data_IF_558720586817
#
_entry.id   IF_558720586817
#
_cell.length_a   1.000
_cell.length_b   1.000
_cell.length_c   1.000
_cell.angle_alpha   90.00
_cell.angle_beta   90.00
_cell.angle_gamma   90.00
#
_symmetry.space_group_name_H-M   'P 1'
#
loop_
_entity.id
_entity.type
_entity.pdbx_description
1 polymer ?
#
# COMPACT_ATOMS: atom_id res chain seq x y z
N UNK A 1 8.51 -27.74 72.01
CA UNK A 1 8.28 -27.76 70.18
C UNK A 1 8.70 -26.35 70.37
N UNK A 2 9.61 -25.50 69.96
CA UNK A 2 10.35 -24.50 69.79
C UNK A 2 9.66 -24.19 67.94
N UNK A 3 8.71 -23.12 67.84
CA UNK A 3 8.76 -22.83 66.51
C UNK A 3 9.15 -21.00 66.85
N UNK A 4 10.18 -21.01 65.67
CA UNK A 4 10.62 -19.63 65.78
C UNK A 4 9.64 -19.00 64.98
N UNK A 5 9.54 -17.21 65.45
CA UNK A 5 8.83 -16.66 64.15
C UNK A 5 9.49 -16.51 62.42
N UNK A 6 8.22 -17.06 61.73
CA UNK A 6 8.82 -16.72 60.56
C UNK A 6 9.23 -14.64 60.56
N UNK A 7 10.44 -14.37 59.88
CA UNK A 7 10.58 -13.13 59.72
C UNK A 7 10.05 -12.64 58.53
N UNK A 8 9.28 -11.47 58.55
CA UNK A 8 8.10 -10.60 57.37
C UNK A 8 9.06 -10.79 56.15
N UNK A 9 8.29 -10.62 54.95
CA UNK A 9 9.24 -10.21 53.55
C UNK A 9 9.69 -8.69 53.59
N UNK A 10 8.92 -7.66 54.21
CA UNK A 10 9.46 -6.66 54.64
C UNK A 10 10.98 -6.56 55.61
N UNK A 11 11.19 -7.48 56.24
CA UNK A 11 12.14 -7.86 57.54
C UNK A 11 13.74 -8.24 56.33
N UNK A 12 13.11 -8.95 55.29
CA UNK A 12 13.90 -9.60 54.51
C UNK A 12 14.71 -8.43 53.92
N UNK A 13 13.99 -7.88 53.23
CA UNK A 13 13.47 -6.35 52.27
C UNK A 13 14.99 -5.70 52.76
N UNK A 14 14.34 -5.14 54.17
CA UNK A 14 16.13 -4.05 55.33
C UNK A 14 16.98 -5.19 55.48
N UNK A 15 16.94 -6.17 55.69
CA UNK A 15 18.32 -7.17 55.65
C UNK A 15 19.27 -7.36 54.71
N UNK A 16 18.38 -6.93 52.87
CA UNK A 16 19.21 -6.71 52.12
C UNK A 16 19.57 -5.24 51.19
N UNK A 17 19.41 -4.55 52.43
CA UNK A 17 19.86 -3.36 52.20
C UNK A 17 18.79 -2.16 51.16
N UNK A 18 17.42 -2.30 50.58
CA UNK A 18 16.77 -1.93 50.25
C UNK A 18 16.11 -1.12 50.96
N UNK A 19 16.29 0.22 50.57
CA UNK A 19 15.86 1.58 51.37
C UNK A 19 14.66 1.54 50.78
N UNK A 20 13.28 1.61 51.59
CA UNK A 20 12.17 2.12 51.59
C UNK A 20 11.96 3.89 51.45
N UNK A 21 11.67 3.88 50.02
CA UNK A 21 11.44 5.50 49.90
C UNK A 21 13.18 6.29 49.59
N UNK A 22 12.58 6.42 48.08
CA UNK A 22 13.69 7.54 47.28
C UNK A 22 13.19 8.75 48.01
N UNK A 23 14.03 9.41 49.48
CA UNK A 23 14.07 10.50 49.85
C UNK A 23 14.16 12.05 49.11
N UNK A 24 14.87 11.55 48.18
CA UNK A 24 15.32 12.72 47.21
C UNK A 24 14.90 12.50 45.42
N UNK A 25 13.73 12.85 44.78
CA UNK A 25 13.57 12.62 43.58
C UNK A 25 14.47 14.14 42.90
N UNK A 26 15.41 14.20 42.23
CA UNK A 26 15.80 15.45 42.03
C UNK A 26 14.44 16.32 40.92
N UNK A 27 13.92 17.72 41.82
CA UNK A 27 13.29 18.49 40.94
C UNK A 27 13.47 18.47 39.78
N UNK A 28 12.34 18.23 39.14
CA UNK A 28 12.21 18.03 37.60
C UNK A 28 12.92 19.61 37.31
N UNK A 29 13.62 19.86 36.15
CA UNK A 29 13.75 21.26 36.07
C UNK A 29 12.70 22.10 35.35
N UNK A 30 12.08 23.36 35.64
CA UNK A 30 11.10 23.51 35.67
C UNK A 30 10.82 23.57 33.72
N UNK A 31 10.13 22.79 33.11
CA UNK A 31 10.37 22.77 31.84
C UNK A 31 10.04 23.86 30.96
N UNK A 32 10.53 24.56 30.50
CA UNK A 32 10.69 25.81 29.77
C UNK A 32 9.33 25.12 28.78
N UNK A 33 8.12 26.15 29.18
CA UNK A 33 6.81 26.23 28.54
C UNK A 33 7.26 26.83 27.42
N UNK A 34 7.25 25.96 26.07
CA UNK A 34 7.53 26.55 24.81
C UNK A 34 5.38 26.18 24.48
N UNK A 35 4.46 27.38 24.49
CA UNK A 35 3.19 27.10 24.12
C UNK A 35 3.53 26.80 22.34
N UNK A 36 2.13 26.26 21.67
CA UNK A 36 2.06 25.47 20.24
C UNK A 36 2.81 26.20 19.47
N UNK A 37 1.84 27.64 19.72
CA UNK A 37 2.47 29.14 18.82
C UNK A 37 3.56 29.60 18.34
N UNK A 38 3.95 29.02 19.65
CA UNK A 38 5.56 30.03 19.20
C UNK A 38 5.91 28.61 18.61
N UNK A 39 6.19 27.10 18.02
CA UNK A 39 6.69 26.55 17.45
C UNK A 39 6.29 26.13 16.13
N UNK A 40 4.90 26.67 15.50
CA UNK A 40 4.13 25.53 14.65
C UNK A 40 3.38 27.62 14.17
N UNK A 41 2.89 28.05 13.16
CA UNK A 41 2.23 28.76 12.91
C UNK A 41 0.83 28.83 12.61
N UNK A 42 0.15 28.12 13.59
CA UNK A 42 -1.58 27.74 13.48
C UNK A 42 -1.91 28.90 14.02
N UNK A 43 -3.43 29.18 13.93
CA UNK A 43 -4.10 29.86 14.43
C UNK A 43 -5.53 29.24 15.45
N UNK A 44 -6.29 29.70 16.18
CA UNK A 44 -6.98 29.42 17.05
C UNK A 44 -8.72 29.75 16.29
N UNK A 45 -9.14 28.55 16.05
CA UNK A 45 -11.03 28.30 15.34
C UNK A 45 -11.38 27.96 16.45
N UNK A 46 -12.71 29.08 16.57
CA UNK A 46 -13.49 29.24 17.44
C UNK A 46 -14.81 28.48 17.03
N UNK A 47 -15.31 27.11 17.62
CA UNK A 47 -17.03 26.51 17.37
C UNK A 47 -17.59 26.76 18.67
N UNK A 48 -18.79 25.87 18.47
CA UNK A 48 -19.72 25.77 19.02
C UNK A 48 -19.21 25.26 20.70
N UNK A 49 -18.53 24.23 20.27
CA UNK A 49 -18.09 23.86 21.78
C UNK A 49 -16.40 24.18 22.11
N UNK A 50 -16.53 25.57 21.58
CA UNK A 50 -14.85 26.20 22.34
C UNK A 50 -13.66 26.35 21.44
N UNK A 51 -13.00 26.48 21.62
CA UNK A 51 -11.33 26.87 20.37
C UNK A 51 -10.63 25.91 20.26
N UNK A 52 -10.26 25.44 18.89
CA UNK A 52 -9.23 24.66 18.46
C UNK A 52 -7.68 25.19 18.04
N UNK A 53 -7.04 24.43 18.26
CA UNK A 53 -5.62 24.83 17.53
C UNK A 53 -5.58 24.08 16.04
N UNK A 54 -5.85 25.28 14.85
CA UNK A 54 -5.37 24.61 13.40
C UNK A 54 -4.39 25.35 12.78
N UNK A 55 -3.16 24.69 12.05
CA UNK A 55 -2.33 24.78 11.18
C UNK A 55 -2.61 24.75 9.82
N UNK A 56 -2.98 25.59 9.22
CA UNK A 56 -2.88 25.54 7.78
C UNK A 56 -1.71 25.97 6.47
N UNK A 57 -1.59 25.68 5.60
CA UNK A 57 -0.57 25.38 4.58
C UNK A 57 -1.32 25.49 3.68
N UNK A 58 -1.23 26.47 2.62
CA UNK A 58 -1.29 26.64 1.35
C UNK A 58 -0.01 26.34 0.05
N UNK A 59 -0.20 25.60 -0.91
CA UNK A 59 0.82 24.90 -2.00
C UNK A 59 -0.19 25.00 -2.95
N UNK A 60 1.09 26.23 -3.93
CA UNK A 60 0.10 26.23 -5.16
C UNK A 60 -0.28 25.10 -5.99
N UNK A 61 -0.61 24.46 -7.06
CA UNK A 61 -1.01 23.30 -7.99
C UNK A 61 0.70 22.54 -8.35
N UNK A 62 1.32 23.98 -8.97
CA UNK A 62 2.72 23.60 -9.21
C UNK A 62 3.89 23.14 -7.82
N UNK A 63 3.39 22.58 -7.03
CA UNK A 63 3.97 22.25 -6.04
C UNK A 63 4.70 20.68 -6.54
N UNK A 64 5.79 20.78 -6.47
CA UNK A 64 6.55 19.06 -6.36
C UNK A 64 6.80 18.69 -5.08
N UNK A 65 5.92 17.63 -4.74
CA UNK A 65 6.54 16.87 -3.91
C UNK A 65 7.35 15.54 -4.20
N UNK A 66 8.71 15.44 -3.87
CA UNK A 66 9.36 14.08 -4.70
C UNK A 66 9.50 15.07 -6.27
N UNK A 67 9.02 14.09 -6.65
CA UNK A 67 9.71 14.36 -8.58
C UNK A 67 7.73 14.57 -9.29
N UNK A 68 6.94 14.72 -8.01
CA UNK A 68 5.44 14.11 -8.56
C UNK A 68 4.75 15.74 -8.12
N UNK A 69 4.03 16.15 -9.20
CA UNK A 69 3.33 17.40 -8.61
C UNK A 69 1.47 17.01 -7.83
N UNK A 70 1.46 17.70 -7.14
CA UNK A 70 -0.12 17.53 -5.98
C UNK A 70 -1.15 17.41 -7.15
N UNK A 71 -1.77 18.00 -8.03
CA UNK A 71 -2.48 18.24 -8.94
C UNK A 71 -2.60 17.33 -10.02
N UNK A 72 -3.47 16.43 -9.89
CA UNK A 72 -3.88 15.45 -11.33
C UNK A 72 -3.00 16.34 -12.56
N UNK A 73 -2.34 15.72 -13.52
CA UNK A 73 -2.56 16.41 -14.82
C UNK A 73 -3.35 15.77 -15.90
N UNK A 74 -3.87 14.11 -15.57
CA UNK A 74 -5.17 14.23 -16.30
C UNK A 74 -6.06 13.54 -15.56
N UNK A 75 -7.31 13.60 -15.95
CA UNK A 75 -8.62 13.26 -15.01
C UNK A 75 -8.30 11.29 -14.60
N UNK A 76 -8.56 11.24 -13.22
CA UNK A 76 -8.51 9.97 -12.88
C UNK A 76 -9.13 9.08 -13.66
N UNK A 77 -8.40 7.98 -14.42
CA UNK A 77 -9.25 7.04 -15.28
C UNK A 77 -10.25 6.10 -14.65
N UNK A 78 -11.15 5.51 -15.24
CA UNK A 78 -12.34 4.77 -15.14
C UNK A 78 -11.92 3.61 -14.52
N UNK A 79 -10.55 2.98 -14.97
CA UNK A 79 -10.11 1.48 -14.22
C UNK A 79 -10.09 1.56 -13.21
N UNK A 80 -9.82 2.76 -12.08
CA UNK A 80 -9.12 3.21 -10.83
C UNK A 80 -10.90 3.23 -10.03
N UNK A 81 -11.97 3.94 -10.66
CA UNK A 81 -13.27 3.76 -10.59
C UNK A 81 -13.58 2.49 -10.33
N UNK A 82 -13.66 1.81 -11.51
CA UNK A 82 -13.99 0.34 -11.18
C UNK A 82 -13.27 -0.56 -10.31
N UNK A 83 -11.99 -0.57 -9.97
CA UNK A 83 -11.13 -1.13 -9.25
C UNK A 83 -11.65 -0.84 -7.67
N UNK A 84 -11.55 0.79 -7.32
CA UNK A 84 -12.36 0.93 -5.99
C UNK A 84 -14.08 0.58 -6.04
N UNK A 85 -14.39 0.10 -7.10
CA UNK A 85 -15.72 0.16 -6.94
C UNK A 85 -16.85 0.87 -6.64
N UNK A 86 -16.42 2.64 -6.92
CA UNK A 86 -17.22 3.39 -6.55
C UNK A 86 -16.79 4.78 -7.74
N UNK A 87 -18.35 5.04 -8.27
CA UNK A 87 -18.13 5.66 -9.85
C UNK A 87 -17.85 7.16 -9.52
N UNK A 88 -17.88 7.38 -8.08
CA UNK A 88 -17.32 8.83 -8.12
C UNK A 88 -16.10 9.14 -7.92
N UNK A 89 -15.34 8.54 -8.24
CA UNK A 89 -13.66 8.48 -7.83
C UNK A 89 -13.12 9.26 -9.40
N UNK A 90 -13.92 8.34 -11.01
CA UNK A 90 -13.51 9.27 -12.10
C UNK A 90 -14.51 10.12 -12.01
N UNK A 91 -15.61 10.41 -11.65
CA UNK A 91 -16.87 11.27 -12.35
C UNK A 91 -16.54 12.80 -11.43
N UNK A 92 -16.35 12.34 -10.23
CA UNK A 92 -16.13 13.81 -9.30
C UNK A 92 -14.91 14.47 -9.35
N UNK A 93 -14.87 15.78 -9.86
CA UNK A 93 -13.21 16.38 -9.82
C UNK A 93 -12.50 16.52 -8.69
N UNK A 94 -11.47 17.14 -8.57
CA UNK A 94 -10.28 16.38 -7.81
C UNK A 94 -10.46 17.43 -6.25
N UNK A 95 -11.83 18.53 -6.21
CA UNK A 95 -11.78 19.33 -5.10
C UNK A 95 -12.72 18.65 -4.09
N UNK A 96 -13.39 17.34 -4.65
CA UNK A 96 -14.21 16.89 -4.09
C UNK A 96 -13.18 15.23 -3.48
N UNK A 97 -12.21 15.37 -3.14
CA UNK A 97 -11.20 14.32 -2.67
C UNK A 97 -10.76 15.39 -1.60
N UNK A 98 -10.43 14.64 -0.11
CA UNK A 98 -10.19 14.99 0.79
C UNK A 98 -9.07 13.75 1.10
N UNK A 99 -7.65 14.38 1.46
CA UNK A 99 -6.71 13.78 2.14
C UNK A 99 -6.49 13.45 3.12
N UNK A 100 -6.05 12.20 4.13
CA UNK A 100 -6.40 12.42 5.30
C UNK A 100 -5.53 11.23 5.96
N UNK A 101 -4.98 11.60 7.50
CA UNK A 101 -3.90 11.14 8.08
C UNK A 101 -4.06 11.35 9.41
N UNK A 102 -4.23 10.12 10.42
CA UNK A 102 -3.91 10.75 11.80
C UNK A 102 -2.81 10.21 12.58
N UNK A 103 -2.35 11.12 13.87
CA UNK A 103 -1.71 10.88 14.63
C UNK A 103 -2.32 10.36 15.70
N UNK A 104 -1.82 9.61 16.30
CA UNK A 104 -2.94 8.31 17.66
C UNK A 104 -2.18 8.74 19.05
N UNK A 105 -2.57 8.56 20.36
CA UNK A 105 -2.27 8.20 21.28
C UNK A 105 -1.42 7.04 21.84
N UNK A 106 -2.35 5.91 21.08
CA UNK A 106 -1.20 4.61 21.24
C UNK A 106 -2.31 3.94 19.75
N UNK A 107 -1.15 2.91 19.89
CA UNK A 107 -1.04 1.67 18.88
C UNK A 107 -2.82 0.72 18.90
N UNK A 108 -3.38 0.77 19.60
CA UNK A 108 -4.32 -0.19 19.92
C UNK A 108 -5.71 0.30 19.59
N UNK A 109 -6.08 1.28 19.26
CA UNK A 109 -7.16 1.44 18.63
C UNK A 109 -8.58 1.16 19.75
N UNK A 110 -8.07 1.75 20.81
CA UNK A 110 -9.61 0.94 21.73
C UNK A 110 -10.18 2.30 21.87
N UNK A 111 -10.89 2.39 22.62
CA UNK A 111 -11.76 3.71 23.32
C UNK A 111 -11.24 4.95 24.02
N UNK A 112 -9.65 4.89 24.65
CA UNK A 112 -8.94 5.52 25.24
C UNK A 112 -7.92 5.90 24.26
N UNK A 113 -8.09 5.84 22.99
CA UNK A 113 -7.27 6.28 21.82
C UNK A 113 -7.80 7.52 21.45
N UNK A 114 -6.51 8.44 21.15
CA UNK A 114 -7.34 9.70 20.71
C UNK A 114 -6.40 10.10 19.05
N UNK A 115 -6.82 10.73 18.45
CA UNK A 115 -6.46 11.27 17.27
C UNK A 115 -6.12 12.58 17.40
N UNK A 116 -4.88 12.58 18.16
CA UNK A 116 -4.97 13.87 18.90
C UNK A 116 -3.94 14.94 17.62
N UNK A 117 -4.07 14.39 16.21
CA UNK A 117 -3.78 15.05 15.09
C UNK A 117 -4.39 14.31 14.18
N UNK A 118 -5.42 15.67 13.56
CA UNK A 118 -5.67 15.42 11.71
C UNK A 118 -5.27 15.86 10.68
N UNK A 119 -4.77 15.14 10.08
CA UNK A 119 -4.19 15.92 8.81
C UNK A 119 -4.95 16.26 7.76
N UNK A 120 -5.50 16.95 7.41
CA UNK A 120 -6.46 16.96 5.99
C UNK A 120 -6.16 18.25 4.85
N UNK A 121 -5.97 17.13 4.02
CA UNK A 121 -6.02 18.03 2.26
C UNK A 121 -6.66 17.97 1.36
N UNK A 122 -7.04 19.33 1.02
CA UNK A 122 -8.40 19.12 -0.29
C UNK A 122 -7.54 20.19 -1.42
N UNK A 123 -8.00 20.12 -2.13
CA UNK A 123 -7.74 21.23 -3.37
C UNK A 123 -9.23 22.69 -3.45
N UNK A 124 -8.78 23.77 -3.63
CA UNK A 124 -9.93 24.40 -3.68
C UNK A 124 -9.17 25.99 -4.34
N UNK A 125 -9.69 25.81 -5.61
CA UNK A 125 -9.19 26.85 -6.89
C UNK A 125 -8.16 26.44 -7.14
N UNK A 126 -7.21 27.33 -7.10
CA UNK A 126 -5.35 27.37 -7.75
C UNK A 126 -4.64 26.95 -6.52
N UNK A 127 -4.95 26.24 -5.71
CA UNK A 127 -4.02 25.71 -4.12
C UNK A 127 -4.16 24.58 -3.59
N UNK A 128 -3.62 23.30 -3.01
CA UNK A 128 -3.74 22.49 -2.57
C UNK A 128 -3.51 22.92 -0.99
N UNK A 129 -4.59 23.23 -0.08
CA UNK A 129 -5.29 23.90 1.13
C UNK A 129 -4.74 21.97 2.18
N UNK A 130 -3.76 22.10 3.02
CA UNK A 130 -3.47 21.33 4.24
C UNK A 130 -3.59 21.82 5.45
N UNK A 131 -4.64 21.35 6.43
CA UNK A 131 -4.87 21.93 7.47
C UNK A 131 -4.60 20.79 8.89
N UNK A 132 -3.83 21.21 9.50
CA UNK A 132 -3.80 20.17 10.54
C UNK A 132 -4.22 20.61 11.85
N UNK A 133 -5.48 19.54 12.25
CA UNK A 133 -5.92 20.02 13.52
C UNK A 133 -5.56 19.45 14.88
N UNK A 134 -4.93 20.22 15.55
CA UNK A 134 -3.87 19.27 16.86
C UNK A 134 -4.70 19.54 18.12
N UNK A 135 -5.18 18.48 19.01
CA UNK A 135 -5.35 18.24 20.27
C UNK A 135 -4.96 19.00 21.47
N UNK A 136 -4.71 20.25 21.77
CA UNK A 136 -3.62 20.36 22.69
C UNK A 136 -3.58 20.24 24.13
N UNK A 137 -5.34 19.75 24.56
CA UNK A 137 -5.86 19.01 25.62
C UNK A 137 -6.89 18.22 25.40
N UNK A 138 -7.29 17.00 25.83
CA UNK A 138 -8.31 16.20 25.45
C UNK A 138 -9.85 16.96 25.48
N UNK A 139 -10.09 17.87 26.46
CA UNK A 139 -10.94 18.60 26.71
C UNK A 139 -11.41 18.88 25.30
N UNK A 140 -10.77 19.45 24.39
CA UNK A 140 -10.81 20.36 23.05
C UNK A 140 -11.40 18.99 21.91
N UNK A 141 -11.69 18.07 22.28
CA UNK A 141 -11.30 17.38 21.02
C UNK A 141 -12.96 17.47 20.38
N UNK A 142 -13.94 17.58 20.92
CA UNK A 142 -15.25 18.12 19.98
C UNK A 142 -15.40 19.50 19.71
N UNK A 143 -14.63 20.16 19.87
CA UNK A 143 -14.39 21.47 19.11
C UNK A 143 -13.22 21.13 17.73
N UNK A 144 -12.15 20.23 17.62
CA UNK A 144 -11.17 19.86 17.10
C UNK A 144 -12.16 19.04 15.83
N UNK A 145 -13.30 18.02 16.01
CA UNK A 145 -14.00 17.09 15.65
C UNK A 145 -14.67 18.25 14.90
N UNK A 146 -15.46 19.22 14.90
CA UNK A 146 -16.50 20.12 14.50
C UNK A 146 -15.65 21.18 13.56
N UNK A 147 -14.51 21.51 13.81
CA UNK A 147 -13.54 22.19 12.42
C UNK A 147 -13.16 21.13 11.43
N UNK A 148 -12.71 20.10 11.90
CA UNK A 148 -12.07 19.20 10.86
C UNK A 148 -13.84 18.39 10.11
N UNK A 149 -14.88 18.12 10.75
CA UNK A 149 -15.96 18.03 10.16
C UNK A 149 -16.48 19.03 9.10
N UNK A 150 -16.34 20.65 9.29
CA UNK A 150 -16.13 21.81 8.23
C UNK A 150 -15.38 21.94 7.45
N UNK A 151 -14.23 21.56 7.83
CA UNK A 151 -12.78 21.61 7.15
C UNK A 151 -13.59 20.60 5.03
N UNK A 152 -13.86 19.18 5.83
CA UNK A 152 -13.88 18.31 5.02
C UNK A 152 -15.57 18.21 4.23
N UNK A 153 -16.55 19.29 4.86
CA UNK A 153 -17.62 19.32 4.28
C UNK A 153 -17.96 19.36 2.47
N UNK A 154 -17.28 19.89 2.07
CA UNK A 154 -17.16 20.47 0.61
C UNK A 154 -16.78 18.86 -0.19
N UNK A 155 -16.04 18.24 0.34
CA UNK A 155 -15.70 16.86 -0.60
C UNK A 155 -17.22 15.81 -0.13
N UNK A 156 -16.53 14.85 -0.58
CA UNK A 156 -17.05 13.45 -1.07
C UNK A 156 -16.18 12.26 -0.89
N UNK A 157 -14.96 12.15 -0.90
CA UNK A 157 -14.18 11.12 -1.34
C UNK A 157 -13.11 11.59 -0.07
N UNK A 158 -13.09 10.16 0.65
CA UNK A 158 -12.17 10.26 1.22
C UNK A 158 -10.66 9.55 0.93
N UNK A 159 -9.80 9.83 0.77
CA UNK A 159 -8.25 9.66 0.47
C UNK A 159 -7.37 8.91 1.78
N UNK A 160 -6.74 8.57 1.99
CA UNK A 160 -5.81 7.74 2.70
C UNK A 160 -4.85 6.75 2.39
N UNK A 161 -4.37 6.52 3.89
CA UNK A 161 -3.33 4.95 2.93
C UNK A 161 -3.30 4.33 4.29
N UNK A 162 -4.04 3.47 4.22
CA UNK A 162 -4.39 2.46 4.98
C UNK A 162 -5.45 3.11 5.98
N UNK A 163 -5.83 3.82 5.89
CA UNK A 163 -6.80 4.40 6.93
C UNK A 163 -8.48 3.84 6.99
N UNK A 164 -8.99 3.28 6.13
CA UNK A 164 -10.13 2.14 6.06
C UNK A 164 -9.93 1.17 7.02
N UNK A 165 -8.48 0.96 7.76
CA UNK A 165 -8.73 0.14 8.66
C UNK A 165 -7.93 0.81 10.19
N UNK A 166 -7.56 1.57 9.82
CA UNK A 166 -7.22 2.70 11.45
C UNK A 166 -8.10 4.28 11.39
N UNK A 167 -7.75 5.07 10.81
CA UNK A 167 -7.89 6.08 10.82
C UNK A 167 -9.28 6.65 10.97
N UNK A 168 -10.38 6.12 9.71
CA UNK A 168 -11.66 6.24 9.52
C UNK A 168 -12.65 5.76 10.57
N UNK A 169 -12.52 4.12 11.26
CA UNK A 169 -12.98 3.81 11.94
C UNK A 169 -12.37 4.50 13.77
N UNK A 170 -11.41 5.07 13.63
CA UNK A 170 -11.00 5.74 14.89
C UNK A 170 -11.88 6.92 15.18
N UNK A 171 -11.75 7.64 14.22
CA UNK A 171 -12.70 8.90 14.03
C UNK A 171 -13.82 8.62 14.14
N UNK A 172 -14.66 7.96 13.62
CA UNK A 172 -15.81 7.49 13.89
C UNK A 172 -16.67 6.87 15.11
N UNK A 173 -15.43 6.63 15.99
CA UNK A 173 -15.52 6.51 17.06
C UNK A 173 -15.83 7.35 18.35
N UNK A 174 -14.46 8.69 18.19
CA UNK A 174 -14.57 9.71 18.70
C UNK A 174 -16.00 10.55 18.33
N UNK A 175 -16.43 10.49 17.25
CA UNK A 175 -17.59 11.49 16.61
C UNK A 175 -18.71 10.24 17.57
N UNK A 176 -18.95 9.10 17.49
CA UNK A 176 -19.47 8.67 18.22
C UNK A 176 -19.81 9.01 19.60
N UNK A 177 -18.45 8.94 20.57
CA UNK A 177 -18.22 9.29 21.65
C UNK A 177 -18.86 10.55 21.96
N UNK A 178 -18.88 11.55 21.17
CA UNK A 178 -19.06 13.05 21.34
C UNK A 178 -20.68 13.05 20.94
N UNK A 179 -21.45 12.16 20.36
CA UNK A 179 -22.52 12.51 20.03
C UNK A 179 -22.45 13.08 18.54
N UNK A 180 -21.73 13.50 17.86
CA UNK A 180 -21.87 13.90 17.17
C UNK A 180 -21.95 13.35 14.98
N UNK A 181 -22.65 13.70 14.58
CA UNK A 181 -22.83 13.28 13.63
C UNK A 181 -21.15 13.17 12.41
N UNK A 182 -21.37 11.56 11.91
CA UNK A 182 -20.44 11.54 11.17
C UNK A 182 -19.91 12.00 9.97
N UNK A 183 -19.07 13.06 9.78
CA UNK A 183 -19.45 14.29 8.80
C UNK A 183 -18.83 13.31 7.17
N UNK A 184 -18.02 12.18 7.37
CA UNK A 184 -17.58 11.10 5.98
C UNK A 184 -18.60 9.97 5.82
N UNK A 185 -19.57 9.70 6.29
CA UNK A 185 -20.33 8.53 6.54
C UNK A 185 -20.71 7.94 5.43
N UNK A 186 -21.25 8.68 4.48
CA UNK A 186 -21.39 8.72 2.64
C UNK A 186 -20.27 8.51 1.74
N UNK A 187 -18.81 9.58 2.18
CA UNK A 187 -18.19 9.34 1.32
C UNK A 187 -17.76 8.31 0.83
N UNK A 188 -17.17 8.33 -0.86
CA UNK A 188 -16.05 7.13 -1.22
C UNK A 188 -14.98 6.92 -0.42
N UNK A 189 -14.25 5.96 -0.24
CA UNK A 189 -13.00 5.87 0.03
C UNK A 189 -11.80 5.06 -0.60
N UNK A 190 -10.78 5.74 -0.64
CA UNK A 190 -10.41 5.31 -1.76
C UNK A 190 -8.70 5.00 -0.48
N UNK A 191 -8.50 3.90 -0.49
CA UNK A 191 -7.02 3.41 0.30
C UNK A 191 -5.62 3.46 -0.56
N UNK A 192 -5.21 3.83 -0.58
CA UNK A 192 -3.98 3.91 -1.22
C UNK A 192 -3.18 2.66 -0.92
N UNK A 193 -3.39 2.52 -0.27
CA UNK A 193 -2.70 0.79 0.40
C UNK A 193 -2.96 -0.46 -0.10
N UNK A 194 -3.92 -0.25 -0.44
CA UNK A 194 -4.66 -1.51 -1.38
C UNK A 194 -4.24 -1.19 -2.92
N UNK A 195 -4.37 0.14 -3.31
CA UNK A 195 -3.75 0.17 -4.22
C UNK A 195 -1.74 -0.04 -4.89
N UNK A 196 -1.32 0.13 -3.65
CA UNK A 196 -0.13 0.00 -3.94
C UNK A 196 0.43 -1.00 -3.43
N UNK A 197 -0.46 -2.24 -2.82
CA UNK A 197 0.06 -3.48 -2.89
C UNK A 197 -0.64 -3.75 -4.02
N UNK A 198 -1.63 -3.32 -4.95
CA UNK A 198 -1.87 -3.82 -6.12
C UNK A 198 -0.55 -3.45 -7.33
N UNK A 199 -0.38 -2.40 -7.66
CA UNK A 199 0.64 -2.14 -8.49
C UNK A 199 1.98 -2.46 -8.07
N UNK A 200 2.48 -2.44 -6.85
CA UNK A 200 4.49 -2.67 -6.59
C UNK A 200 4.39 -3.67 -5.47
N UNK A 201 3.76 -4.54 -5.13
CA UNK A 201 4.14 -5.95 -4.37
C UNK A 201 4.92 -6.67 -4.83
N UNK A 202 5.02 -6.76 -6.27
CA UNK A 202 6.05 -7.64 -6.63
C UNK A 202 7.64 -6.87 -7.10
N UNK A 203 7.26 -5.44 -7.19
CA UNK A 203 8.87 -4.70 -7.24
C UNK A 203 9.22 -4.48 -5.80
N UNK A 204 8.44 -4.21 -4.43
CA UNK A 204 9.21 -3.87 -3.78
C UNK A 204 8.94 -4.63 -2.39
N UNK A 205 10.06 -4.55 -1.54
CA UNK A 205 9.87 -5.20 -0.51
C UNK A 205 9.11 -4.62 0.98
N UNK A 206 8.64 -3.57 0.85
CA UNK A 206 7.39 -2.83 1.77
C UNK A 206 7.00 -1.76 1.07
N UNK A 207 5.40 -1.60 1.22
CA UNK A 207 4.67 -0.72 1.16
C UNK A 207 4.05 0.10 1.93
N UNK A 208 5.36 0.33 3.02
CA UNK A 208 4.49 1.35 4.06
C UNK A 208 4.78 2.73 2.98
N UNK A 209 4.15 3.92 3.47
CA UNK A 209 3.86 5.22 3.04
C UNK A 209 5.36 5.58 2.74
N UNK A 210 5.83 5.71 3.79
CA UNK A 210 7.55 5.56 3.49
C UNK A 210 8.32 5.60 2.67
N UNK A 211 8.28 3.63 2.45
CA UNK A 211 8.54 3.29 1.46
C UNK A 211 8.17 3.55 -0.20
N UNK A 212 7.14 3.84 0.02
CA UNK A 212 6.42 4.65 -1.38
C UNK A 212 6.70 5.85 -2.09
N UNK A 213 6.72 6.91 -0.81
CA UNK A 213 7.72 8.19 -1.30
C UNK A 213 8.76 7.93 -1.68
N UNK A 214 9.90 7.14 -1.34
CA UNK A 214 11.68 7.01 -1.69
C UNK A 214 11.40 5.86 -3.03
N UNK A 215 10.33 5.22 -3.36
CA UNK A 215 10.71 4.34 -4.34
C UNK A 215 9.85 4.98 -5.69
N UNK A 216 8.96 5.23 -4.89
CA UNK A 216 7.98 5.67 -6.25
C UNK A 216 7.92 7.23 -6.78
N UNK A 217 7.63 8.02 -5.11
CA UNK A 217 7.67 9.12 -5.69
C UNK A 217 9.07 10.54 -5.51
N UNK A 218 9.97 9.76 -4.98
CA UNK A 218 11.39 10.47 -4.91
C UNK A 218 11.20 11.25 -3.52
N UNK A 219 10.59 11.27 -2.75
CA UNK A 219 10.36 12.16 -1.61
C UNK A 219 11.79 11.85 -0.57
N UNK A 220 12.49 12.91 -0.07
CA UNK A 220 13.43 12.77 0.53
C UNK A 220 13.19 13.46 2.04
N UNK A 221 12.59 12.72 2.97
CA UNK A 221 12.58 13.13 4.36
C UNK A 221 13.34 14.47 5.05
N UNK A 222 13.31 15.43 5.69
CA UNK A 222 14.26 16.51 5.97
C UNK A 222 14.70 15.81 7.52
N UNK A 223 15.76 16.45 8.11
CA UNK A 223 16.05 16.41 9.72
C UNK A 223 14.96 16.56 10.36
N UNK A 224 13.68 17.30 9.95
CA UNK A 224 13.06 17.46 11.04
C UNK A 224 12.05 16.45 11.01
N UNK A 225 12.33 15.07 10.32
CA UNK A 225 11.14 13.67 10.55
C UNK A 225 11.93 13.63 11.96
N UNK A 226 10.55 12.96 12.61
CA UNK A 226 10.26 11.90 13.56
C UNK A 226 9.70 10.49 13.38
N UNK A 227 10.50 9.61 13.47
CA UNK A 227 10.31 8.09 14.02
C UNK A 227 8.79 7.84 14.16
N UNK A 228 7.83 7.72 12.91
CA UNK A 228 6.72 7.30 13.74
C UNK A 228 6.42 6.74 14.81
N UNK A 229 7.15 5.76 15.60
CA UNK A 229 6.99 5.05 16.57
C UNK A 229 6.75 5.88 17.79
N UNK A 230 7.43 6.85 17.46
CA UNK A 230 7.98 7.99 18.95
C UNK A 230 6.86 8.94 18.75
N UNK A 231 5.95 9.25 18.10
CA UNK A 231 5.11 10.20 18.44
C UNK A 231 4.20 10.23 19.01
N UNK A 232 3.62 9.13 19.37
CA UNK A 232 2.58 9.00 20.31
C UNK A 232 3.31 9.23 21.82
N UNK A 233 4.96 8.83 22.33
CA UNK A 233 5.61 9.37 23.60
C UNK A 233 5.91 10.82 23.71
N UNK A 234 5.94 11.31 22.21
CA UNK A 234 6.01 13.34 22.19
C UNK A 234 5.18 13.67 22.56
N UNK A 235 3.68 13.16 22.38
CA UNK A 235 2.04 13.85 22.54
C UNK A 235 2.03 13.45 24.14
N UNK A 236 2.26 12.62 24.28
CA UNK A 236 2.55 12.30 25.89
C UNK A 236 3.12 13.76 26.52
N UNK A 237 4.18 13.51 26.04
CA UNK A 237 5.14 14.51 27.42
C UNK A 237 4.66 15.69 26.64
N UNK A 238 4.56 15.99 25.63
CA UNK A 238 3.61 17.37 25.46
C UNK A 238 2.72 17.70 26.42
N UNK A 239 1.76 16.63 26.85
CA UNK A 239 0.24 16.72 27.72
C UNK A 239 0.87 16.97 29.15
N UNK A 240 2.29 16.17 29.61
CA UNK A 240 2.77 16.56 31.07
C UNK A 240 3.60 17.95 31.24
N UNK A 241 4.24 18.02 30.34
CA UNK A 241 5.10 19.31 30.78
C UNK A 241 4.91 20.56 29.87
N UNK A 242 3.93 20.44 28.73
CA UNK A 242 3.72 21.43 27.89
C UNK A 242 4.48 21.98 27.16
N UNK A 243 5.72 21.25 27.25
CA UNK A 243 6.85 21.75 26.02
C UNK A 243 6.33 21.80 24.36
N UNK A 244 6.26 22.35 23.61
CA UNK A 244 5.53 21.88 22.15
C UNK A 244 6.99 21.89 21.31
N UNK A 245 7.93 22.20 21.38
CA UNK A 245 9.33 22.33 20.80
C UNK A 245 9.03 20.64 19.78
N UNK A 246 9.23 19.66 20.37
CA UNK A 246 9.42 18.29 19.55
C UNK A 246 7.70 18.04 18.76
N UNK A 247 6.66 18.63 18.89
CA UNK A 247 5.30 18.69 18.56
C UNK A 247 5.97 18.98 16.60
N UNK A 248 6.92 20.20 16.80
CA UNK A 248 7.25 20.77 15.21
C UNK A 248 7.91 19.39 14.17
N UNK A 249 8.29 18.21 14.46
CA UNK A 249 8.70 17.04 13.76
C UNK A 249 7.00 16.54 13.93
N UNK A 250 6.31 16.74 14.57
CA UNK A 250 5.22 15.54 14.39
C UNK A 250 4.21 15.92 13.61
N UNK A 251 3.88 17.83 13.39
CA UNK A 251 3.57 18.37 12.16
C UNK A 251 3.62 18.30 10.91
N UNK A 252 5.69 18.17 10.85
CA UNK A 252 5.90 17.91 9.42
C UNK A 252 6.47 16.65 9.36
N UNK A 253 6.06 15.35 10.25
CA UNK A 253 5.28 14.20 9.93
C UNK A 253 4.16 14.25 8.66
N UNK A 254 2.96 14.63 9.55
CA UNK A 254 1.68 14.16 9.54
C UNK A 254 1.90 15.50 7.57
N UNK A 255 2.30 16.20 7.35
CA UNK A 255 2.27 17.44 6.80
C UNK A 255 3.17 16.45 5.47
N UNK A 256 3.96 15.72 5.61
CA UNK A 256 4.70 15.12 4.48
C UNK A 256 3.76 13.69 3.93
N UNK A 257 3.41 12.98 5.22
CA UNK A 257 2.36 11.96 4.76
C UNK A 257 1.33 12.52 3.94
N UNK A 258 0.39 13.27 4.44
CA UNK A 258 -0.91 14.35 3.37
C UNK A 258 -0.50 14.63 1.99
N UNK A 259 0.62 15.27 2.06
CA UNK A 259 0.99 15.70 0.27
C UNK A 259 1.64 14.16 -0.22
N UNK A 260 2.48 13.56 -0.12
CA UNK A 260 2.22 12.27 -0.70
C UNK A 260 1.12 11.62 -0.82
N UNK A 261 -0.08 11.25 -0.23
CA UNK A 261 -1.20 11.14 -0.57
C UNK A 261 -1.85 11.54 -1.88
N UNK A 262 -1.74 13.17 -2.18
CA UNK A 262 -2.12 13.67 -3.02
C UNK A 262 -0.69 13.60 -4.46
N UNK A 263 0.42 13.46 -4.37
CA UNK A 263 1.10 13.11 -5.31
C UNK A 263 1.48 11.80 -5.61
N UNK A 264 0.56 10.59 -4.36
CA UNK A 264 0.29 9.05 -5.00
C UNK A 264 -0.65 8.72 -5.70
N UNK A 265 -1.83 9.60 -5.73
CA UNK A 265 -3.00 8.91 -6.46
C UNK A 265 -2.85 9.60 -7.74
N UNK A 266 -1.72 11.09 -8.24
CA UNK A 266 -1.97 11.36 -9.37
C UNK A 266 -0.95 10.62 -9.66
N UNK A 267 0.29 10.04 -9.52
CA UNK A 267 1.29 9.15 -9.74
C UNK A 267 0.23 7.46 -10.31
N UNK A 268 -0.06 7.14 -9.14
CA UNK A 268 -1.25 6.55 -9.49
C UNK A 268 -2.17 6.34 -10.85
N UNK A 269 -3.28 7.51 -10.94
CA UNK A 269 -3.72 7.65 -11.86
C UNK A 269 -3.01 7.51 -13.01
N UNK A 270 -1.77 8.59 -13.56
CA UNK A 270 -0.92 8.43 -14.35
C UNK A 270 -1.07 7.36 -15.40
N UNK A 271 -0.44 6.71 -14.26
CA UNK A 271 -0.11 5.23 -14.89
C UNK A 271 -0.86 4.03 -14.97
N UNK A 272 -2.45 4.65 -14.62
CA UNK A 272 -3.12 3.60 -14.96
C UNK A 272 -3.89 4.05 -16.40
N UNK A 273 -3.93 5.43 -16.60
CA UNK A 273 -4.64 5.87 -17.67
C UNK A 273 -3.50 6.45 -18.88
N UNK A 274 -2.69 5.96 -19.12
CA UNK A 274 -1.11 5.68 -19.39
C UNK A 274 -0.29 4.32 -19.35
N UNK A 275 -0.74 3.02 -19.79
CA UNK A 275 0.24 2.41 -18.89
C UNK A 275 1.02 1.70 -19.79
N UNK A 276 1.42 2.12 -21.21
CA UNK A 276 2.54 2.15 -21.99
C UNK A 276 3.48 3.17 -22.04
N UNK A 277 2.85 4.48 -21.67
CA UNK A 277 3.64 5.58 -21.63
C UNK A 277 5.29 5.44 -20.52
N UNK A 278 5.95 6.63 -20.53
CA UNK A 278 6.99 6.76 -19.98
C UNK A 278 7.32 6.25 -18.43
N UNK A 279 5.98 6.82 -18.18
CA UNK A 279 5.67 6.82 -16.21
C UNK A 279 5.79 5.48 -16.18
N UNK A 280 5.53 4.49 -17.09
CA UNK A 280 5.86 2.92 -16.26
C UNK A 280 7.92 2.56 -16.95
N UNK A 281 8.64 3.10 -15.87
CA UNK A 281 9.70 1.97 -15.92
C UNK A 281 10.13 0.73 -15.79
N UNK A 282 9.33 0.07 -14.70
CA UNK A 282 9.80 -1.10 -14.49
C UNK A 282 8.23 -2.24 -14.89
N UNK A 283 9.20 -3.03 -15.82
CA UNK A 283 8.52 -4.38 -16.62
C UNK A 283 7.35 -5.32 -14.97
N UNK A 284 7.97 -5.68 -14.14
CA UNK A 284 6.85 -5.48 -12.78
C UNK A 284 5.95 -4.82 -12.88
N UNK A 285 6.01 -3.72 -12.92
CA UNK A 285 4.84 -2.43 -13.13
C UNK A 285 3.85 -3.11 -13.78
N UNK A 286 4.01 -2.95 -14.88
CA UNK A 286 3.26 -2.98 -16.27
C UNK A 286 2.78 -4.58 -16.19
N UNK A 287 3.51 -5.78 -15.75
CA UNK A 287 2.62 -7.00 -15.10
C UNK A 287 1.74 -6.48 -14.40
N UNK A 288 1.99 -6.08 -13.33
CA UNK A 288 1.12 -5.75 -11.63
C UNK A 288 -0.29 -4.73 -12.60
N UNK A 289 0.04 -4.24 -13.29
CA UNK A 289 -0.90 -3.43 -14.19
C UNK A 289 -1.55 -4.33 -15.07
N UNK A 290 -1.33 -4.95 -15.85
CA UNK A 290 -2.17 -5.69 -16.86
C UNK A 290 -2.56 -7.09 -15.89
N UNK A 291 -1.97 -7.49 -14.85
CA UNK A 291 -3.16 -7.87 -13.53
C UNK A 291 -4.02 -7.41 -13.20
N UNK A 292 -4.04 -5.78 -13.28
CA UNK A 292 -5.39 -5.45 -12.87
C UNK A 292 -6.72 -5.31 -14.13
N UNK A 293 -6.06 -4.82 -15.19
CA UNK A 293 -7.21 -4.77 -16.29
C UNK A 293 -7.57 -6.47 -16.49
N UNK A 294 -6.78 -7.58 -16.26
CA UNK A 294 -7.19 -8.52 -16.21
C UNK A 294 -8.54 -8.56 -15.20
N UNK A 295 -8.26 -9.04 -13.80
CA UNK A 295 -8.71 -8.91 -13.00
C UNK A 295 -10.46 -7.56 -12.97
N UNK A 296 -10.59 -6.78 -13.36
CA UNK A 296 -11.79 -6.00 -14.61
C UNK A 296 -11.91 -6.52 -16.17
N UNK A 297 -11.54 -7.84 -16.37
CA UNK A 297 -12.00 -8.28 -17.51
C UNK A 297 -11.70 -7.18 -18.72
N UNK A 298 -10.86 -6.80 -19.00
CA UNK A 298 -10.24 -5.76 -20.16
C UNK A 298 -9.12 -6.68 -20.32
N UNK A 299 -9.80 -7.66 -21.23
CA UNK A 299 -8.75 -8.54 -21.99
C UNK A 299 -8.18 -8.41 -22.51
N UNK A 300 -7.91 -7.36 -23.78
CA UNK A 300 -7.53 -7.38 -24.86
C UNK A 300 -6.38 -6.22 -24.42
N UNK A 301 -6.86 -5.24 -23.78
CA UNK A 301 -5.44 -4.32 -22.82
C UNK A 301 -4.69 -5.26 -21.94
N UNK A 302 -5.69 -6.04 -20.76
CA UNK A 302 -4.33 -7.12 -20.47
C UNK A 302 -3.35 -7.99 -21.32
N UNK A 303 -4.22 -8.22 -22.25
CA UNK A 303 -3.22 -8.73 -23.11
C UNK A 303 -2.05 -8.11 -23.44
N UNK A 304 -2.11 -6.97 -24.44
CA UNK A 304 -0.94 -5.93 -24.77
C UNK A 304 -0.16 -6.03 -23.69
N UNK A 305 -0.56 -5.42 -22.72
CA UNK A 305 0.38 -5.07 -21.40
C UNK A 305 1.38 -6.29 -21.13
N UNK A 306 0.62 -7.79 -20.61
CA UNK A 306 1.51 -8.51 -20.97
C UNK A 306 2.59 -8.79 -22.03
N UNK A 307 1.87 -8.78 -22.94
CA UNK A 307 3.45 -8.78 -24.04
C UNK A 307 4.36 -8.01 -23.93
N UNK A 308 4.06 -6.58 -23.74
CA UNK A 308 4.60 -5.55 -23.23
C UNK A 308 5.66 -5.45 -21.97
N UNK A 309 5.26 -5.80 -21.19
CA UNK A 309 5.91 -6.60 -19.95
C UNK A 309 6.77 -7.61 -19.98
N UNK A 310 6.68 -8.28 -20.49
CA UNK A 310 7.51 -9.98 -20.85
C UNK A 310 8.46 -9.29 -22.11
N UNK A 311 9.14 -8.13 -22.46
CA UNK A 311 9.43 -7.96 -23.69
C UNK A 311 10.85 -7.33 -22.52
N UNK A 312 10.66 -6.68 -21.07
CA UNK A 312 11.98 -6.02 -20.80
C UNK A 312 12.14 -7.37 -19.50
N UNK A 313 12.92 -7.25 -18.64
CA UNK A 313 13.26 -7.85 -17.65
C UNK A 313 12.75 -8.24 -16.42
N UNK A 314 12.41 -9.32 -16.25
CA UNK A 314 11.54 -10.09 -15.11
C UNK A 314 12.25 -11.19 -14.01
N UNK A 315 12.23 -11.55 -12.89
CA UNK A 315 12.32 -12.25 -12.27
C UNK A 315 11.99 -13.68 -13.01
N UNK A 316 12.70 -14.69 -12.46
CA UNK A 316 12.15 -16.00 -13.50
C UNK A 316 10.58 -16.15 -12.80
N UNK A 317 10.56 -16.02 -11.88
CA UNK A 317 8.78 -16.91 -10.98
C UNK A 317 8.20 -15.98 -12.11
N UNK A 318 8.13 -14.40 -11.72
CA UNK A 318 7.66 -13.16 -12.66
C UNK A 318 7.14 -13.79 -13.83
N UNK A 319 8.28 -13.53 -15.09
CA UNK A 319 8.48 -13.99 -15.91
C UNK A 319 6.95 -15.54 -16.26
N UNK A 320 7.27 -16.20 -15.75
CA UNK A 320 6.26 -17.28 -15.92
C UNK A 320 5.38 -17.48 -15.39
N UNK A 321 4.86 -17.09 -14.32
CA UNK A 321 3.63 -16.54 -14.18
C UNK A 321 3.00 -15.85 -15.00
N UNK A 322 3.47 -14.91 -15.41
CA UNK A 322 3.16 -13.64 -16.90
C UNK A 322 2.70 -14.29 -17.78
N UNK A 323 3.97 -15.11 -18.65
CA UNK A 323 3.78 -16.31 -19.74
C UNK A 323 2.27 -16.69 -19.61
N UNK A 324 1.76 -17.38 -18.47
CA UNK A 324 1.14 -18.47 -18.11
C UNK A 324 -0.50 -18.15 -18.33
N UNK A 325 -0.45 -16.42 -17.68
CA UNK A 325 -1.85 -15.55 -17.56
C UNK A 325 -2.05 -15.62 -19.02
N UNK A 326 -0.93 -14.50 -19.65
CA UNK A 326 -1.32 -14.11 -21.23
C UNK A 326 -1.21 -15.11 -21.92
N UNK A 327 -0.94 -16.64 -22.18
CA UNK A 327 -1.39 -17.57 -22.86
C UNK A 327 -2.95 -17.84 -22.38
N UNK A 328 -3.44 -17.74 -21.45
CA UNK A 328 -4.81 -18.20 -21.25
C UNK A 328 -6.08 -17.04 -22.10
N UNK A 329 -5.02 -15.45 -22.11
CA UNK A 329 -6.08 -14.58 -22.72
C UNK A 329 -5.66 -14.72 -24.26
N UNK A 330 -4.48 -15.29 -24.68
CA UNK A 330 -3.84 -15.18 -26.37
C UNK A 330 -4.88 -16.69 -26.81
N UNK A 331 -5.46 -17.75 -26.30
CA UNK A 331 -6.22 -18.23 -26.43
C UNK A 331 -7.47 -17.99 -26.61
N UNK A 332 -8.27 -17.33 -25.28
CA UNK A 332 -9.44 -16.06 -26.07
C UNK A 332 -9.89 -15.35 -27.34
N UNK A 333 -8.49 -14.80 -27.29
CA UNK A 333 -8.15 -13.55 -28.35
C UNK A 333 -8.13 -14.57 -30.11
N UNK A 334 -7.58 -16.09 -30.29
CA UNK A 334 -7.08 -16.79 -30.91
C UNK A 334 -5.68 -16.64 -31.36
N UNK A 335 -4.65 -15.64 -30.78
CA UNK A 335 -3.50 -15.48 -31.37
C UNK A 335 -2.36 -16.67 -30.62
N UNK A 336 -2.53 -17.75 -30.84
CA UNK A 336 -1.64 -18.88 -30.69
C UNK A 336 -0.01 -18.71 -30.97
N UNK A 337 -0.37 -18.49 -32.14
CA UNK A 337 1.13 -18.45 -32.65
C UNK A 337 1.78 -17.04 -31.55
N UNK A 338 1.45 -16.29 -31.15
CA UNK A 338 2.20 -14.84 -29.89
C UNK A 338 2.38 -15.99 -28.80
N UNK A 339 1.17 -16.83 -28.40
CA UNK A 339 1.65 -17.50 -27.62
C UNK A 339 2.63 -18.89 -27.50
N UNK A 340 3.06 -19.14 -29.02
CA UNK A 340 3.85 -19.82 -29.45
C UNK A 340 5.12 -19.43 -28.80
N UNK A 341 5.05 -18.12 -29.35
CA UNK A 341 6.48 -17.33 -29.08
C UNK A 341 6.63 -17.51 -27.72
N UNK A 342 6.19 -16.88 -26.89
CA UNK A 342 6.08 -16.69 -25.28
C UNK A 342 6.61 -18.38 -24.22
N UNK A 343 5.94 -19.27 -24.90
CA UNK A 343 6.08 -20.16 -24.60
C UNK A 343 7.81 -20.99 -25.15
N UNK A 344 8.70 -20.50 -25.99
CA UNK A 344 9.17 -20.58 -26.57
C UNK A 344 10.33 -20.03 -25.93
N UNK A 345 10.23 -18.89 -25.94
CA UNK A 345 11.20 -18.23 -25.11
C UNK A 345 11.21 -18.73 -22.99
N UNK A 346 9.97 -18.94 -23.01
CA UNK A 346 10.09 -19.72 -21.03
C UNK A 346 10.80 -21.29 -21.28
N UNK A 347 10.40 -22.20 -22.36
CA UNK A 347 10.94 -23.39 -22.92
C UNK A 347 12.66 -23.19 -22.63
N UNK A 348 13.09 -22.12 -23.61
CA UNK A 348 14.57 -21.80 -23.25
C UNK A 348 15.03 -21.69 -22.07
N UNK A 349 14.52 -21.12 -21.18
CA UNK A 349 14.40 -20.99 -19.40
C UNK A 349 14.43 -22.37 -18.64
N UNK A 350 14.09 -22.94 -19.56
CA UNK A 350 13.85 -24.75 -18.74
C UNK A 350 12.32 -24.80 -17.70
N UNK A 351 11.47 -23.91 -18.54
CA UNK A 351 10.16 -24.14 -17.78
C UNK A 351 9.25 -24.79 -18.44
N UNK A 352 8.81 -26.29 -17.33
CA UNK A 352 8.05 -27.21 -17.72
C UNK A 352 6.82 -27.06 -18.21
N UNK A 353 5.94 -26.11 -17.31
CA UNK A 353 4.77 -25.60 -18.11
C UNK A 353 5.06 -24.85 -19.50
N UNK A 354 6.04 -24.32 -20.29
CA UNK A 354 6.15 -24.22 -21.49
C UNK A 354 6.20 -25.15 -22.17
N UNK A 355 7.10 -26.11 -21.89
CA UNK A 355 7.18 -27.33 -22.17
C UNK A 355 5.99 -27.96 -22.46
N UNK A 356 5.39 -28.27 -21.87
CA UNK A 356 4.18 -28.75 -21.64
C UNK A 356 2.94 -28.50 -22.98
N UNK A 357 2.87 -27.10 -22.76
CA UNK A 357 1.75 -25.62 -23.72
C UNK A 357 2.50 -26.66 -25.14
N UNK A 358 3.80 -26.15 -25.55
CA UNK A 358 4.49 -26.22 -27.07
C UNK A 358 3.84 -28.19 -27.27
N UNK A 359 4.23 -28.51 -26.68
CA UNK A 359 4.15 -29.84 -27.15
C UNK A 359 2.50 -30.45 -27.03
N UNK A 360 1.86 -29.97 -26.62
CA UNK A 360 0.21 -29.68 -26.90
C UNK A 360 -0.16 -29.13 -28.29
N UNK A 361 0.69 -28.17 -28.07
CA UNK A 361 1.01 -26.91 -29.57
C UNK A 361 0.70 -27.89 -30.95
N UNK A 362 2.17 -28.40 -30.99
CA UNK A 362 2.39 -29.62 -32.14
C UNK A 362 1.84 -30.21 -32.08
N UNK A 363 1.49 -30.83 -31.37
CA UNK A 363 0.50 -32.90 -31.30
C UNK A 363 -0.64 -32.19 -32.11
N UNK A 364 -1.79 -31.27 -31.38
CA UNK A 364 -2.95 -31.21 -31.56
C UNK A 364 -3.10 -30.40 -32.70
N UNK A 365 -2.29 -28.59 -33.22
CA UNK A 365 -2.61 -28.13 -34.22
C UNK A 365 -1.97 -28.06 -35.31
N UNK A 366 -0.73 -27.91 -35.20
CA UNK A 366 0.42 -28.47 -36.05
C UNK A 366 0.43 -30.10 -36.75
N UNK A 367 -0.09 -31.25 -35.69
CA UNK A 367 0.40 -32.54 -35.88
C UNK A 367 1.91 -33.04 -35.86
N UNK A 368 2.80 -32.37 -35.72
CA UNK A 368 4.00 -32.85 -35.42
C UNK A 368 3.97 -33.34 -34.06
N UNK A 369 4.12 -34.99 -34.62
CA UNK A 369 4.54 -35.47 -33.48
C UNK A 369 5.91 -35.50 -32.76
N UNK A 370 6.63 -35.39 -33.97
CA UNK A 370 8.56 -35.31 -33.59
C UNK A 370 8.92 -34.59 -32.32
N UNK A 371 8.70 -33.31 -33.06
CA UNK A 371 8.41 -31.58 -32.39
C UNK A 371 7.73 -32.00 -30.97
N UNK A 372 6.95 -32.04 -30.81
CA UNK A 372 6.22 -32.27 -29.64
C UNK A 372 6.78 -33.57 -28.90
N UNK A 373 7.24 -34.58 -29.20
CA UNK A 373 7.80 -35.39 -28.50
C UNK A 373 9.71 -35.16 -27.57
N UNK A 374 10.22 -34.04 -28.92
CA UNK A 374 11.51 -33.22 -28.12
C UNK A 374 11.26 -32.70 -26.78
N UNK A 375 9.96 -31.97 -27.41
CA UNK A 375 9.55 -30.75 -25.69
C UNK A 375 9.60 -31.81 -24.67
N UNK A 376 8.91 -32.64 -24.69
CA UNK A 376 8.16 -33.42 -23.42
C UNK A 376 9.49 -34.41 -23.07
N UNK A 377 10.37 -34.73 -24.41
CA UNK A 377 11.82 -35.49 -23.43
C UNK A 377 12.58 -34.11 -23.03
N UNK A 378 13.09 -33.08 -23.52
CA UNK A 378 13.50 -32.02 -22.77
C UNK A 378 13.23 -31.72 -21.15
N UNK A 379 11.47 -31.13 -21.45
CA UNK A 379 11.26 -31.51 -20.04
C UNK A 379 10.73 -32.40 -18.97
N UNK A 380 11.63 -33.42 -19.80
CA UNK A 380 11.68 -35.15 -18.77
C UNK A 380 12.99 -35.15 -18.20
N UNK A 381 14.24 -34.33 -18.74
CA UNK A 381 15.24 -34.57 -18.70
C UNK A 381 15.28 -33.25 -17.58
N UNK A 382 14.75 -32.42 -17.67
CA UNK A 382 14.74 -31.26 -16.55
C UNK A 382 14.05 -31.04 -15.12
N UNK A 383 12.78 -32.44 -15.38
CA UNK A 383 12.19 -32.62 -14.05
C UNK A 383 13.12 -33.92 -13.22
N UNK A 384 13.94 -34.59 -14.16
CA UNK A 384 15.17 -36.08 -13.29
C UNK A 384 16.05 -35.14 -12.60
N UNK A 385 16.31 -33.44 -13.20
CA UNK A 385 17.84 -32.76 -12.20
C UNK A 385 17.29 -33.41 -11.18
N UNK A 386 18.98 -33.21 -9.97
CA UNK A 386 18.53 -33.47 -8.52
C UNK A 386 17.92 -31.98 -7.88
N UNK A 387 18.46 -30.96 -8.70
CA UNK A 387 17.76 -29.55 -8.43
C UNK A 387 16.17 -29.26 -8.44
N UNK A 388 15.41 -29.88 -9.11
CA UNK A 388 14.12 -29.95 -9.36
C UNK A 388 13.45 -30.10 -7.98
N UNK A 389 12.20 -29.09 -7.66
CA UNK A 389 11.31 -29.21 -6.41
C UNK A 389 10.40 -30.59 -6.40
N UNK A 390 10.94 -31.12 -5.10
CA UNK A 390 10.14 -32.62 -5.14
C UNK A 390 9.09 -32.77 -5.05
N UNK A 391 8.48 -31.44 -4.44
CA UNK A 391 7.02 -31.58 -4.42
C UNK A 391 6.39 -31.39 -5.63
N UNK A 392 6.92 -30.73 -6.72
CA UNK A 392 6.52 -30.76 -7.86
C UNK A 392 6.65 -32.19 -8.85
N UNK A 393 7.93 -32.80 -8.44
CA UNK A 393 8.29 -33.77 -9.41
C UNK A 393 7.25 -34.69 -9.98
N UNK A 394 6.72 -35.56 -8.71
CA UNK A 394 5.77 -36.15 -9.36
C UNK A 394 4.36 -35.93 -9.92
N UNK A 395 4.05 -35.08 -10.10
CA UNK A 395 3.07 -34.05 -11.00
C UNK A 395 3.66 -33.93 -12.08
N UNK A 396 4.65 -33.15 -12.20
CA UNK A 396 5.37 -33.26 -14.03
C UNK A 396 5.76 -34.54 -14.41
N UNK A 397 6.22 -35.41 -13.86
CA UNK A 397 6.44 -36.88 -14.59
C UNK A 397 5.33 -37.37 -14.89
N UNK A 398 4.37 -37.39 -13.73
CA UNK A 398 2.50 -38.08 -14.31
C UNK A 398 2.18 -37.54 -15.94
N UNK A 399 2.36 -36.29 -15.78
CA UNK A 399 1.39 -35.55 -16.69
C UNK A 399 2.83 -35.57 -18.25
N UNK A 400 4.00 -35.81 -17.81
CA UNK A 400 5.01 -35.69 -18.96
C UNK A 400 5.19 -37.65 -19.39
N UNK A 401 5.24 -38.63 -19.16
CA UNK A 401 4.96 -39.40 -19.10
C UNK A 401 3.62 -40.03 -19.79
N UNK A 402 2.16 -39.57 -19.48
CA UNK A 402 1.46 -39.95 -19.70
C UNK A 402 0.99 -39.51 -21.32
N UNK A 403 1.51 -38.05 -21.19
CA UNK A 403 1.91 -37.46 -22.88
C UNK A 403 2.90 -38.55 -24.18
N UNK A 404 4.10 -38.51 -23.61
CA UNK A 404 4.90 -39.43 -24.18
C UNK A 404 4.38 -40.40 -24.40
N UNK A 405 3.85 -41.35 -23.71
CA UNK A 405 3.03 -42.29 -24.37
C UNK A 405 2.12 -42.54 -24.95
N UNK A 406 1.34 -41.09 -25.22
CA UNK A 406 0.36 -41.01 -25.98
C UNK A 406 0.69 -40.47 -27.30
N UNK A 407 1.84 -40.09 -27.49
CA UNK A 407 2.85 -39.54 -28.48
C UNK A 407 3.41 -40.94 -29.22
N UNK A 408 4.18 -41.58 -28.55
CA UNK A 408 4.40 -42.83 -29.20
C UNK A 408 3.19 -43.39 -29.70
N UNK A 409 2.14 -43.85 -29.20
CA UNK A 409 0.63 -44.35 -29.95
C UNK A 409 0.52 -43.63 -30.99
N UNK A 410 0.65 -42.22 -31.24
CA UNK A 410 0.26 -41.88 -32.70
C UNK A 410 1.31 -41.34 -33.46
N UNK A 411 2.45 -41.47 -33.13
CA UNK A 411 3.24 -41.74 -33.99
C UNK A 411 3.98 -42.95 -35.23
N UNK A 412 3.55 -44.16 -34.30
CA UNK A 412 3.22 -45.77 -34.25
C UNK A 412 2.31 -45.47 -35.51
N UNK A 413 1.29 -44.89 -35.27
CA UNK A 413 -0.17 -44.81 -36.25
C UNK A 413 -0.05 -44.30 -37.43
N UNK A 414 0.25 -43.20 -37.56
CA UNK A 414 0.82 -42.16 -38.79
C UNK A 414 1.91 -43.33 -39.33
N UNK A 415 3.03 -44.13 -39.41
CA UNK A 415 4.15 -44.33 -39.83
C UNK A 415 3.66 -45.65 -40.46
N UNK A 416 2.07 -45.89 -40.01
CA UNK A 416 1.61 -47.15 -40.53
C UNK A 416 0.89 -46.89 -42.42
N UNK A 417 0.44 -45.23 -42.12
CA UNK A 417 -0.38 -44.66 -43.29
C UNK A 417 -0.01 -43.98 -43.87
N UNK A 418 1.02 -43.77 -43.74
CA UNK A 418 2.42 -43.62 -45.35
C UNK A 418 2.56 -45.04 -45.68
#
# INVERSE_FOLDING_TARGET
MNSSPKKSLADKLKSLGVKVGATEHPRPKPAEHTPIESVVPGDYRQTHYGETFVYEQRYPLNHLHGDIPLLPTTPLPDLLSAWAKDERISRLPIEKFVFFDTETSGLAGGTGTYAFMVGAGRFEGDEFILAQFFLRDPSEEPAMLEALAEFIAPCEILVSYNGKSFDAPLLQTRYRLHEMPIPFQDYAHLDLLHLARRLWRDRLTSRTLQSIEEHILSVGRTSEEVPGYEIPYLYFDYLRDKNAEPMKGVFYHNEIDILSLAALLNHAGTILADPFGEGVNHSLDVIAIAKLFEDLHQWDEAAHLYEHGLEGKLPQEDFMRAVKRLSILQRRRGDIEEAVKWWGRAAEDGHIYAHVELAKHYEHRTKDFVVAKEYVLTALEMVKTEDFPFHEREHWLGELNHRLERLKRKNKSSKKRN
#
